data_IF_899087294208
#
_entry.id   IF_899087294208
#
_cell.length_a   1.000
_cell.length_b   1.000
_cell.length_c   1.000
_cell.angle_alpha   90.00
_cell.angle_beta   90.00
_cell.angle_gamma   90.00
#
_symmetry.space_group_name_H-M   'P 1'
#
loop_
_entity.id
_entity.type
_entity.pdbx_description
1 polymer ?
#
# COMPACT_ATOMS: atom_id res chain seq x y z
N UNK A 1 13.20 10.27 -26.68
CA UNK A 1 13.96 10.72 -26.87
C UNK A 1 14.33 12.58 -26.83
N UNK A 2 14.67 12.72 -25.56
CA UNK A 2 14.92 13.86 -25.33
C UNK A 2 16.62 14.44 -25.53
N UNK A 3 16.97 15.78 -25.53
CA UNK A 3 17.54 16.34 -26.09
C UNK A 3 18.64 17.18 -25.18
N UNK A 4 20.24 16.52 -26.31
CA UNK A 4 20.90 17.46 -25.80
C UNK A 4 22.13 17.42 -24.61
N UNK A 5 22.90 15.87 -24.54
CA UNK A 5 23.71 15.99 -23.99
C UNK A 5 24.75 17.01 -24.92
N UNK A 6 24.77 18.42 -24.69
CA UNK A 6 26.00 19.20 -25.47
C UNK A 6 27.56 18.49 -24.50
N UNK A 7 28.00 18.14 -25.16
CA UNK A 7 29.54 17.65 -25.25
C UNK A 7 30.44 18.58 -24.89
N UNK A 8 30.26 19.33 -23.85
CA UNK A 8 30.99 20.01 -23.16
C UNK A 8 32.15 19.56 -22.39
N UNK A 9 33.40 19.42 -22.98
CA UNK A 9 34.87 19.00 -22.16
C UNK A 9 34.53 19.43 -21.07
N UNK A 10 34.33 17.87 -19.97
CA UNK A 10 35.03 18.58 -18.54
C UNK A 10 36.71 18.68 -18.48
N UNK A 11 36.59 19.95 -18.70
CA UNK A 11 38.42 20.26 -19.00
C UNK A 11 38.82 20.88 -17.20
N UNK A 12 39.80 20.48 -16.57
CA UNK A 12 40.00 21.12 -15.42
C UNK A 12 39.39 20.64 -14.03
N UNK A 13 38.51 19.24 -14.81
CA UNK A 13 37.79 18.78 -13.57
C UNK A 13 39.03 17.95 -12.87
N UNK A 14 38.60 17.88 -11.72
CA UNK A 14 39.83 17.41 -10.62
C UNK A 14 39.13 15.81 -10.24
N UNK A 15 40.14 15.08 -10.77
CA UNK A 15 39.95 13.06 -10.34
C UNK A 15 40.03 13.17 -9.21
N UNK A 16 39.50 12.32 -8.36
CA UNK A 16 39.52 11.68 -7.37
C UNK A 16 40.77 11.08 -6.95
N UNK A 17 41.00 11.53 -5.78
CA UNK A 17 42.35 11.12 -5.17
C UNK A 17 42.24 9.16 -5.24
N UNK A 18 41.39 8.43 -4.78
CA UNK A 18 40.87 7.15 -4.81
C UNK A 18 41.27 6.69 -6.28
N UNK A 19 40.28 7.31 -7.19
CA UNK A 19 40.43 7.01 -8.90
C UNK A 19 41.98 7.18 -9.23
N UNK A 20 42.78 8.18 -9.36
CA UNK A 20 43.79 8.60 -9.46
C UNK A 20 44.84 7.48 -8.57
N UNK A 21 44.64 7.22 -7.88
CA UNK A 21 45.28 6.22 -7.12
C UNK A 21 45.73 4.65 -7.53
N UNK A 22 44.07 3.81 -7.86
CA UNK A 22 43.69 2.85 -8.29
C UNK A 22 43.93 2.60 -9.63
N UNK A 23 43.93 3.74 -10.57
CA UNK A 23 43.96 3.50 -12.03
C UNK A 23 45.37 4.22 -12.85
N UNK A 24 45.61 5.32 -12.43
CA UNK A 24 47.11 5.87 -12.67
C UNK A 24 48.56 5.25 -12.00
N UNK A 25 48.26 4.94 -10.61
CA UNK A 25 49.58 4.23 -9.77
C UNK A 25 49.29 2.76 -9.53
N UNK A 26 48.26 2.43 -9.53
CA UNK A 26 47.95 1.08 -9.03
C UNK A 26 48.11 -0.10 -10.77
N UNK A 27 47.09 0.86 -11.57
CA UNK A 27 47.19 0.29 -13.02
C UNK A 27 46.17 -0.40 -13.26
N UNK A 28 44.97 -0.49 -12.22
CA UNK A 28 43.58 -0.93 -11.69
C UNK A 28 42.72 -1.23 -12.67
N UNK A 29 41.83 -1.72 -13.10
CA UNK A 29 40.57 -1.22 -13.54
C UNK A 29 39.78 -0.85 -11.89
N UNK A 30 38.79 0.56 -12.27
CA UNK A 30 38.09 0.78 -10.62
C UNK A 30 36.70 1.10 -11.42
N UNK A 31 35.81 0.74 -10.82
CA UNK A 31 33.73 0.68 -11.00
C UNK A 31 33.84 0.56 -9.61
N UNK A 32 33.14 2.27 -9.13
CA UNK A 32 32.00 2.38 -7.94
C UNK A 32 31.41 3.46 -8.39
N UNK A 33 30.54 3.94 -7.79
CA UNK A 33 30.06 5.38 -7.90
C UNK A 33 30.65 6.25 -7.05
N UNK A 34 30.62 7.49 -8.32
CA UNK A 34 31.57 8.70 -8.40
C UNK A 34 30.63 9.99 -8.68
N UNK A 35 30.84 10.88 -7.53
CA UNK A 35 30.16 12.40 -7.60
C UNK A 35 31.51 13.04 -8.72
N UNK A 36 30.33 13.36 -10.21
CA UNK A 36 31.03 13.53 -11.67
C UNK A 36 29.79 14.74 -11.88
N UNK A 37 30.53 16.23 -11.70
CA UNK A 37 29.88 17.16 -12.60
C UNK A 37 28.72 17.56 -11.98
N UNK A 38 28.70 17.66 -10.27
CA UNK A 38 26.92 17.50 -9.53
C UNK A 38 25.91 17.08 -9.47
N UNK A 39 26.12 15.39 -10.21
CA UNK A 39 25.52 14.07 -9.85
C UNK A 39 26.28 12.93 -10.01
N UNK A 40 25.19 11.78 -9.21
CA UNK A 40 26.04 10.70 -9.03
C UNK A 40 26.52 9.65 -9.93
N UNK A 41 27.30 9.36 -10.50
CA UNK A 41 27.08 8.74 -12.16
C UNK A 41 27.54 6.91 -10.91
N UNK A 42 27.34 5.91 -11.31
CA UNK A 42 28.02 4.61 -11.17
C UNK A 42 28.82 4.92 -12.45
N UNK A 43 30.48 4.98 -12.31
CA UNK A 43 31.38 5.10 -12.69
C UNK A 43 32.63 3.69 -13.13
N UNK A 44 32.80 3.87 -14.40
CA UNK A 44 34.39 2.72 -14.95
C UNK A 44 35.68 3.50 -15.30
N UNK A 45 36.07 3.45 -14.87
CA UNK A 45 37.98 4.19 -15.20
C UNK A 45 38.78 2.88 -15.38
N UNK A 46 39.17 2.97 -16.59
CA UNK A 46 40.19 1.95 -17.22
C UNK A 46 41.25 2.43 -17.67
N UNK A 47 43.12 1.97 -17.16
CA UNK A 47 43.77 2.71 -17.53
C UNK A 47 44.24 2.35 -19.03
N UNK A 48 44.50 3.50 -19.59
CA UNK A 48 45.18 3.31 -20.98
C UNK A 48 46.74 3.46 -21.01
N UNK A 49 47.20 2.10 -21.58
CA UNK A 49 48.60 1.25 -21.93
C UNK A 49 49.07 1.98 -23.08
N UNK A 50 50.29 2.62 -23.40
CA UNK A 50 51.21 2.61 -24.71
C UNK A 50 51.81 0.74 -24.93
N UNK A 51 52.46 0.63 -25.89
CA UNK A 51 53.24 0.01 -26.63
C UNK A 51 54.19 -0.69 -25.53
N UNK A 52 54.70 0.20 -24.38
CA UNK A 52 56.17 -0.28 -23.59
C UNK A 52 55.06 -0.44 -22.50
N UNK A 53 53.81 -0.71 -21.94
CA UNK A 53 53.03 -0.90 -20.92
C UNK A 53 52.71 0.38 -19.69
N UNK A 54 53.04 1.26 -20.26
CA UNK A 54 53.65 2.59 -19.40
C UNK A 54 51.61 2.99 -19.71
N UNK A 55 51.10 3.61 -18.51
CA UNK A 55 50.05 3.99 -18.38
C UNK A 55 49.86 5.96 -18.80
N UNK A 56 49.77 5.73 -19.96
CA UNK A 56 49.18 7.05 -20.48
C UNK A 56 47.97 7.89 -20.52
N UNK A 57 47.05 7.30 -20.06
CA UNK A 57 45.76 7.97 -19.47
C UNK A 57 45.00 6.85 -18.87
N UNK A 58 43.31 7.40 -18.66
CA UNK A 58 42.26 7.24 -18.02
C UNK A 58 41.21 7.19 -19.65
N UNK A 59 40.41 6.11 -19.65
CA UNK A 59 39.28 5.81 -20.27
C UNK A 59 37.86 5.74 -19.15
N UNK A 60 36.96 6.84 -19.56
CA UNK A 60 35.69 7.21 -18.44
C UNK A 60 34.87 6.49 -19.08
N UNK A 61 33.69 6.16 -18.20
CA UNK A 61 32.43 5.73 -18.86
C UNK A 61 31.46 5.61 -17.72
N UNK A 62 30.38 6.36 -17.69
CA UNK A 62 29.27 6.01 -16.41
C UNK A 62 27.88 6.53 -17.08
N UNK A 63 27.35 6.59 -15.60
CA UNK A 63 25.65 6.30 -16.25
C UNK A 63 24.96 6.92 -14.86
N UNK A 64 24.08 7.85 -15.12
CA UNK A 64 23.43 8.25 -13.94
C UNK A 64 22.53 7.81 -13.15
N UNK A 65 22.83 7.87 -11.90
CA UNK A 65 22.23 7.13 -10.65
C UNK A 65 20.79 7.28 -10.64
N UNK A 66 20.34 8.54 -10.89
CA UNK A 66 19.17 9.57 -10.78
C UNK A 66 17.83 8.68 -11.11
N UNK A 67 17.88 8.27 -12.66
CA UNK A 67 16.95 7.67 -13.43
C UNK A 67 16.65 6.97 -13.07
N UNK A 68 17.42 6.13 -12.75
CA UNK A 68 17.22 4.44 -11.98
C UNK A 68 16.20 4.62 -10.85
N UNK A 69 17.22 5.31 -9.87
CA UNK A 69 16.25 5.81 -8.61
C UNK A 69 15.19 5.63 -8.93
N UNK A 70 14.66 7.22 -9.68
CA UNK A 70 13.27 7.45 -9.94
C UNK A 70 12.43 6.74 -10.37
N UNK A 71 12.90 5.75 -11.40
CA UNK A 71 11.24 4.52 -11.85
C UNK A 71 11.25 3.39 -10.45
N UNK A 72 12.84 3.39 -9.74
CA UNK A 72 12.53 2.53 -8.73
C UNK A 72 11.40 3.28 -7.60
N UNK A 73 11.57 4.45 -7.14
CA UNK A 73 10.49 4.95 -6.33
C UNK A 73 9.45 5.31 -6.72
N UNK A 74 9.36 5.42 -8.37
CA UNK A 74 7.72 5.88 -8.78
C UNK A 74 7.15 4.64 -8.80
N UNK A 75 7.43 3.60 -9.20
CA UNK A 75 6.69 1.77 -9.00
C UNK A 75 6.52 1.72 -7.37
N UNK A 76 7.14 1.54 -6.49
CA UNK A 76 7.02 1.49 -5.62
C UNK A 76 5.90 2.54 -5.03
N UNK A 77 5.63 4.05 -5.39
CA UNK A 77 4.90 4.92 -4.86
C UNK A 77 3.49 3.88 -5.54
N UNK A 78 3.43 3.81 -6.46
CA UNK A 78 2.12 3.28 -7.26
C UNK A 78 1.35 2.34 -6.42
N UNK A 79 2.49 1.11 -6.11
CA UNK A 79 2.49 -0.17 -5.96
C UNK A 79 1.23 0.28 -4.41
N UNK A 80 2.15 1.12 -3.34
CA UNK A 80 1.84 1.73 -2.35
C UNK A 80 0.36 2.05 -2.44
N UNK A 81 0.15 2.79 -2.92
CA UNK A 81 -1.33 3.64 -3.35
C UNK A 81 -2.51 2.45 -3.48
N UNK A 82 -1.85 2.01 -4.12
CA UNK A 82 -2.97 0.14 -4.37
C UNK A 82 -3.32 -0.16 -3.32
N UNK A 83 -1.93 -0.06 -2.51
CA UNK A 83 -2.44 -1.15 -1.22
C UNK A 83 -3.51 0.01 -0.54
N UNK A 84 -2.87 0.97 -0.01
CA UNK A 84 -3.77 1.67 0.65
C UNK A 84 -5.24 2.12 0.27
N UNK A 85 -5.35 2.08 -1.10
CA UNK A 85 -6.84 2.43 -1.36
C UNK A 85 -7.30 0.80 -1.15
N UNK A 86 -6.89 -0.54 -1.42
CA UNK A 86 -7.88 -1.78 -1.06
C UNK A 86 -7.61 -1.67 0.63
N UNK A 87 -6.87 -1.12 1.37
CA UNK A 87 -7.03 -1.49 2.64
C UNK A 87 -8.39 -0.19 3.40
N UNK A 88 -8.16 0.75 2.64
CA UNK A 88 -9.55 1.99 2.98
C UNK A 88 -10.47 1.21 2.33
N UNK A 89 -10.91 0.85 0.82
CA UNK A 89 -11.86 0.35 0.78
C UNK A 89 -11.89 -1.22 1.59
N UNK A 90 -11.33 -2.09 1.81
CA UNK A 90 -11.80 -3.23 2.38
C UNK A 90 -11.93 -2.49 3.77
N UNK A 91 -11.25 -1.98 4.53
CA UNK A 91 -12.01 -1.72 6.10
C UNK A 91 -13.48 -0.86 6.27
N UNK A 92 -13.54 -0.54 5.45
CA UNK A 92 -14.79 0.39 4.82
C UNK A 92 -15.96 -0.30 4.82
N UNK A 93 -15.45 -1.29 3.97
CA UNK A 93 -16.74 -2.66 3.57
C UNK A 93 -16.96 -3.24 4.83
N UNK A 94 -15.86 -3.74 5.56
CA UNK A 94 -16.16 -4.54 6.49
C UNK A 94 -16.55 -3.70 7.44
N UNK A 95 -15.99 -2.52 8.19
CA UNK A 95 -16.79 -1.60 8.88
C UNK A 95 -18.30 -1.70 8.57
N UNK A 96 -18.85 -0.71 7.76
CA UNK A 96 -20.30 -1.41 6.82
C UNK A 96 -21.11 -2.73 7.14
N UNK A 97 -20.39 -3.45 6.86
CA UNK A 97 -20.87 -4.97 6.87
C UNK A 97 -21.22 -5.48 8.34
N UNK A 98 -20.17 -5.29 9.50
CA UNK A 98 -19.69 -5.30 10.87
C UNK A 98 -21.74 -4.68 11.79
N UNK A 99 -21.51 -3.12 10.94
CA UNK A 99 -22.37 -2.52 11.61
C UNK A 99 -24.16 -3.02 11.20
N UNK A 100 -23.76 -2.88 9.93
CA UNK A 100 -25.21 -3.97 9.38
C UNK A 100 -25.83 -4.97 10.30
N UNK A 101 -24.76 -6.03 10.66
CA UNK A 101 -24.98 -7.22 11.16
C UNK A 101 -25.10 -7.07 12.75
N UNK A 102 -24.51 -5.97 12.79
CA UNK A 102 -24.61 -6.53 14.47
C UNK A 102 -26.02 -5.53 14.74
N UNK A 103 -26.18 -4.30 14.50
CA UNK A 103 -27.88 -3.67 14.73
C UNK A 103 -28.88 -4.54 15.44
N UNK A 104 -29.51 -5.23 14.22
CA UNK A 104 -30.32 -6.21 14.55
C UNK A 104 -30.20 -7.02 16.01
N UNK A 105 -29.31 -7.50 16.04
CA UNK A 105 -28.76 -8.65 17.24
C UNK A 105 -29.18 -7.76 18.17
N UNK A 106 -28.72 -6.25 18.83
CA UNK A 106 -29.01 -5.54 19.87
C UNK A 106 -30.37 -4.93 19.84
N UNK A 107 -30.77 -4.61 18.89
CA UNK A 107 -32.38 -4.58 19.30
C UNK A 107 -33.54 -5.69 19.32
N UNK A 108 -33.19 -7.03 19.14
CA UNK A 108 -33.83 -7.92 19.25
C UNK A 108 -33.19 -8.20 20.57
N UNK A 109 -32.05 -8.26 21.48
CA UNK A 109 -31.66 -8.42 22.57
C UNK A 109 -32.59 -7.56 23.37
N UNK A 110 -32.69 -6.21 22.83
CA UNK A 110 -33.57 -5.38 23.99
C UNK A 110 -35.03 -5.33 24.15
N UNK A 111 -35.65 -6.08 23.40
CA UNK A 111 -36.67 -6.43 23.32
C UNK A 111 -36.92 -7.65 23.96
N UNK A 112 -36.52 -8.94 23.69
CA UNK A 112 -36.24 -9.57 24.75
C UNK A 112 -36.17 -9.24 26.22
N UNK A 113 -35.55 -8.58 26.52
CA UNK A 113 -35.16 -7.89 28.10
C UNK A 113 -36.08 -7.60 28.36
N UNK A 114 -37.25 -6.85 27.26
CA UNK A 114 -38.24 -6.35 27.70
C UNK A 114 -39.49 -6.20 28.04
N UNK A 115 -39.42 -8.09 27.11
CA UNK A 115 -40.39 -8.90 27.29
C UNK A 115 -40.29 -9.22 28.35
N UNK A 116 -38.97 -9.63 29.40
CA UNK A 116 -38.53 -10.80 29.96
C UNK A 116 -38.81 -9.82 31.51
N UNK A 117 -38.87 -8.31 31.66
CA UNK A 117 -39.33 -7.30 32.52
C UNK A 117 -41.19 -7.16 32.63
N UNK A 118 -41.79 -7.97 31.73
CA UNK A 118 -43.46 -7.72 31.67
C UNK A 118 -43.73 -6.59 30.79
N UNK A 119 -43.55 -6.00 29.62
CA UNK A 119 -43.21 -5.26 28.98
C UNK A 119 -43.92 -6.08 27.31
N UNK A 120 -45.02 -6.60 27.79
CA UNK A 120 -45.01 -7.92 26.30
C UNK A 120 -45.53 -6.93 24.95
N UNK A 121 -46.09 -5.53 25.35
CA UNK A 121 -46.42 -5.04 24.36
C UNK A 121 -45.08 -4.73 23.25
N UNK A 122 -43.89 -4.79 23.64
CA UNK A 122 -42.75 -4.25 22.82
C UNK A 122 -42.45 -5.81 21.57
N UNK A 123 -42.16 -4.80 20.85
CA UNK A 123 -41.35 -5.77 19.30
C UNK A 123 -40.81 -4.88 18.65
N UNK A 124 -39.60 -6.41 17.53
CA UNK A 124 -38.38 -5.72 17.43
C UNK A 124 -39.15 -4.79 15.76
N UNK A 125 -40.22 -5.19 15.07
CA UNK A 125 -40.27 -4.16 14.33
C UNK A 125 -39.35 -4.28 13.06
N UNK A 126 -39.46 -2.96 12.00
CA UNK A 126 -38.36 -3.30 10.90
C UNK A 126 -36.97 -2.92 11.44
N UNK A 127 -36.05 -3.52 11.25
CA UNK A 127 -34.57 -3.41 11.61
C UNK A 127 -33.99 -2.43 10.35
N UNK A 128 -34.19 -2.35 9.24
CA UNK A 128 -33.90 -1.07 8.64
C UNK A 128 -33.06 -2.15 7.56
N UNK A 129 -32.83 -3.45 7.46
CA UNK A 129 -32.11 -4.31 6.49
C UNK A 129 -33.27 -4.54 5.18
N UNK A 130 -33.03 -4.75 4.40
CA UNK A 130 -34.21 -5.08 3.15
C UNK A 130 -35.04 -6.49 3.84
N UNK A 131 -36.28 -6.65 3.72
CA UNK A 131 -36.97 -7.41 4.14
C UNK A 131 -36.21 -8.93 3.55
N UNK A 132 -35.45 -9.52 2.43
CA UNK A 132 -34.85 -10.74 1.78
C UNK A 132 -33.70 -11.15 2.87
N UNK A 133 -33.60 -10.84 3.60
CA UNK A 133 -32.18 -10.61 4.65
C UNK A 133 -32.42 -11.87 5.60
N UNK A 134 -31.47 -12.68 6.23
CA UNK A 134 -31.92 -13.51 7.40
C UNK A 134 -32.48 -12.89 8.74
N UNK A 135 -31.63 -11.67 9.07
CA UNK A 135 -32.32 -10.85 10.43
C UNK A 135 -33.22 -10.17 10.39
N UNK A 136 -34.01 -9.80 9.36
CA UNK A 136 -35.05 -9.17 9.06
C UNK A 136 -36.13 -10.70 9.52
N UNK A 137 -36.17 -11.45 8.30
CA UNK A 137 -37.41 -12.69 8.51
C UNK A 137 -36.78 -13.40 9.84
N UNK A 138 -35.78 -13.12 10.71
CA UNK A 138 -35.61 -13.25 11.94
C UNK A 138 -36.46 -12.92 12.94
N UNK A 139 -36.35 -11.42 13.01
CA UNK A 139 -37.21 -10.55 13.81
C UNK A 139 -38.37 -10.49 13.44
N UNK A 140 -39.07 -10.57 12.30
CA UNK A 140 -40.74 -11.14 11.84
C UNK A 140 -41.25 -12.47 12.64
N UNK A 141 -40.33 -13.51 12.48
CA UNK A 141 -40.86 -14.60 13.51
C UNK A 141 -40.87 -15.08 15.10
N UNK A 142 -40.10 -14.11 15.53
CA UNK A 142 -40.11 -13.90 16.89
C UNK A 142 -40.80 -12.47 17.70
N UNK A 143 -41.41 -11.98 16.42
CA UNK A 143 -42.68 -11.36 16.95
C UNK A 143 -44.36 -11.96 16.71
N UNK A 144 -43.82 -12.75 15.56
CA UNK A 144 -45.15 -13.82 15.10
C UNK A 144 -45.19 -14.34 16.74
N UNK A 145 -44.35 -14.80 17.24
CA UNK A 145 -44.51 -16.02 18.50
C UNK A 145 -44.58 -14.75 19.45
N UNK A 146 -44.04 -13.99 19.93
CA UNK A 146 -45.15 -12.79 20.75
C UNK A 146 -46.34 -12.69 20.88
N UNK A 147 -46.85 -12.22 19.28
CA UNK A 147 -48.26 -12.37 19.24
C UNK A 147 -49.43 -13.82 19.29
N UNK A 148 -48.51 -14.69 18.85
CA UNK A 148 -49.02 -16.10 19.20
C UNK A 148 -49.34 -16.21 21.03
N UNK A 149 -48.42 -15.86 21.51
CA UNK A 149 -47.88 -16.06 23.07
C UNK A 149 -48.90 -15.44 23.94
N UNK A 150 -49.94 -14.12 23.51
CA UNK A 150 -50.76 -13.03 23.91
C UNK A 150 -52.05 -13.96 23.56
N UNK A 151 -52.49 -15.21 22.80
CA UNK A 151 -53.40 -15.72 22.48
C UNK A 151 -54.17 -15.64 23.94
N UNK A 152 -55.39 -15.46 24.41
CA UNK A 152 -56.22 -15.90 25.43
C UNK A 152 -56.22 -17.29 24.90
N UNK A 153 -55.40 -17.94 26.08
CA UNK A 153 -55.85 -19.62 26.51
C UNK A 153 -57.55 -19.88 26.75
N UNK A 154 -57.75 -20.79 25.47
CA UNK A 154 -59.77 -20.90 25.37
C UNK A 154 -59.81 -21.80 26.65
N UNK A 155 -59.91 -21.86 27.51
CA UNK A 155 -60.11 -23.10 28.48
C UNK A 155 -61.28 -23.83 27.56
N UNK A 156 -60.49 -25.35 27.60
CA UNK A 156 -60.80 -26.39 27.19
C UNK A 156 -62.33 -26.98 28.37
N UNK A 157 -63.61 -26.15 27.93
CA UNK A 157 -64.32 -27.08 29.04
C UNK A 157 -65.38 -28.46 27.89
#
# INVERSE_FOLDING_TARGET
MDESYSGRRALGTLLSEEVSHAVLVNGERWVDKAYVYDMWYIAGYKPIRDMNNHIVGIAYTGYLVWPLIKTYITNIGEVSVIIIVLLFASGFIVYRGARDLFRPIEQIHRVVKMVQLGKDEERIGEIGLDDKHEPSQLAKQFDNMLNQSKLPVKPVV
#
